data_IF_681783731143
#
_entry.id   IF_681783731143
#
_cell.length_a   1.000
_cell.length_b   1.000
_cell.length_c   1.000
_cell.angle_alpha   90.00
_cell.angle_beta   90.00
_cell.angle_gamma   90.00
#
_symmetry.space_group_name_H-M   'P 1'
#
loop_
_entity.id
_entity.type
_entity.pdbx_description
1 polymer ?
#
# COMPACT_ATOMS: atom_id res chain seq x y z
N UNK A 1 9.70 -1.94 -18.49
CA UNK A 1 9.35 -0.34 -18.80
C UNK A 1 9.35 1.00 -18.10
N UNK A 2 10.44 1.43 -17.81
CA UNK A 2 10.55 2.74 -16.52
C UNK A 2 8.84 3.53 -16.79
N UNK A 3 8.26 3.26 -17.90
CA UNK A 3 6.98 4.20 -18.30
C UNK A 3 5.51 3.59 -17.23
N UNK A 4 5.91 2.13 -16.75
CA UNK A 4 4.20 1.58 -16.44
C UNK A 4 4.79 1.44 -15.10
N UNK A 5 5.89 1.74 -14.33
CA UNK A 5 5.58 2.22 -12.95
C UNK A 5 6.06 3.24 -12.25
N UNK A 6 4.89 3.82 -11.96
CA UNK A 6 4.53 5.08 -11.65
C UNK A 6 4.96 5.05 -9.90
N UNK A 7 5.86 5.55 -9.64
CA UNK A 7 6.57 5.77 -7.84
C UNK A 7 5.47 6.86 -7.73
N UNK A 8 4.34 6.97 -7.27
CA UNK A 8 3.73 7.44 -6.33
C UNK A 8 4.39 7.23 -5.12
N UNK A 9 3.76 7.94 -4.05
CA UNK A 9 4.28 7.38 -2.27
C UNK A 9 3.28 6.02 -2.28
N UNK A 10 4.13 5.13 -1.18
CA UNK A 10 3.48 3.83 -1.23
C UNK A 10 3.76 4.02 -0.10
N UNK A 11 2.22 4.10 0.97
CA UNK A 11 2.32 4.29 2.40
C UNK A 11 2.14 2.71 2.98
N UNK A 12 2.54 1.78 3.82
CA UNK A 12 2.67 0.54 4.11
C UNK A 12 2.10 0.58 5.88
N UNK A 13 1.36 -0.13 6.26
CA UNK A 13 0.92 -0.42 7.73
C UNK A 13 1.31 -1.62 8.41
N UNK A 14 2.41 -2.12 8.34
CA UNK A 14 2.82 -3.45 8.93
C UNK A 14 2.35 -4.06 10.07
N UNK A 15 1.08 -3.86 9.93
CA UNK A 15 0.14 -4.37 11.34
C UNK A 15 -0.04 -5.56 11.16
N UNK A 16 0.18 -6.87 10.38
CA UNK A 16 -0.41 -8.23 9.68
C UNK A 16 -1.89 -8.46 9.71
N UNK A 17 -2.81 -7.74 9.43
CA UNK A 17 -3.96 -7.18 9.12
C UNK A 17 -4.03 -7.89 7.59
N UNK A 18 -3.66 -7.87 6.90
CA UNK A 18 -3.21 -8.33 5.87
C UNK A 18 -4.11 -7.18 4.85
N UNK A 19 -3.85 -5.98 5.07
CA UNK A 19 -4.19 -4.60 4.74
C UNK A 19 -2.79 -3.99 4.56
N UNK A 20 -2.04 -3.26 3.46
CA UNK A 20 -1.23 -2.35 3.13
C UNK A 20 -0.22 -2.57 4.15
N UNK A 21 -0.30 -4.03 4.76
CA UNK A 21 1.23 -4.41 5.67
C UNK A 21 2.29 -4.51 4.96
N UNK A 22 2.52 -4.01 3.19
CA UNK A 22 3.66 -4.55 2.53
C UNK A 22 3.92 -3.85 0.94
N UNK A 23 4.96 -3.26 0.72
CA UNK A 23 4.94 -3.34 -1.21
C UNK A 23 4.84 -4.20 -1.65
N UNK A 24 3.99 -4.38 -2.22
CA UNK A 24 3.65 -6.15 -2.85
C UNK A 24 3.46 -5.19 -4.86
N UNK A 25 4.19 -6.01 -5.63
CA UNK A 25 4.27 -5.88 -7.26
C UNK A 25 3.16 -6.79 -7.41
N UNK A 26 1.75 -5.81 -8.08
CA UNK A 26 1.07 -7.06 -8.75
C UNK A 26 0.81 -6.38 -10.33
N UNK A 27 1.13 -6.95 -11.29
CA UNK A 27 1.09 -7.01 -12.39
C UNK A 27 1.79 -6.43 -13.60
N UNK A 28 3.08 -6.01 -12.63
CA UNK A 28 4.56 -5.72 -13.08
C UNK A 28 4.90 -6.52 -14.44
N UNK A 29 4.87 -5.92 -15.42
CA UNK A 29 5.54 -6.11 -16.94
C UNK A 29 7.07 -7.15 -16.26
N UNK A 30 6.62 -8.24 -16.90
CA UNK A 30 8.32 -8.88 -16.82
C UNK A 30 9.38 -8.62 -17.29
N UNK A 31 10.43 -8.59 -15.85
CA UNK A 31 12.23 -8.09 -16.88
C UNK A 31 12.88 -8.67 -17.33
N UNK A 32 12.22 -9.05 -18.66
CA UNK A 32 13.03 -9.75 -19.69
C UNK A 32 14.40 -9.11 -19.82
N UNK A 33 15.25 -10.10 -19.70
CA UNK A 33 16.66 -10.16 -20.25
C UNK A 33 17.55 -9.71 -19.22
N UNK A 34 16.92 -9.71 -17.67
CA UNK A 34 17.88 -9.90 -16.64
C UNK A 34 18.70 -10.65 -15.96
N UNK A 35 19.82 -11.15 -16.10
CA UNK A 35 20.49 -12.33 -15.27
C UNK A 35 19.95 -11.95 -13.53
N UNK A 36 19.70 -11.13 -13.23
CA UNK A 36 19.61 -11.12 -12.06
C UNK A 36 18.42 -9.80 -11.35
N UNK A 37 17.76 -9.86 -10.39
CA UNK A 37 17.25 -8.49 -9.97
C UNK A 37 18.03 -8.37 -8.39
N UNK A 38 17.95 -7.65 -7.62
CA UNK A 38 18.75 -6.71 -6.56
C UNK A 38 17.80 -5.68 -5.71
N UNK A 39 17.11 -5.79 -4.86
CA UNK A 39 16.14 -5.12 -4.03
C UNK A 39 16.80 -4.78 -3.10
N UNK A 40 17.11 -3.19 -2.98
CA UNK A 40 17.20 -2.68 -1.38
C UNK A 40 16.71 -1.89 -1.20
N UNK A 41 16.34 -1.69 0.29
CA UNK A 41 15.82 -0.60 1.27
C UNK A 41 16.56 0.31 2.11
N UNK A 42 16.53 1.24 1.83
CA UNK A 42 17.70 2.46 2.14
C UNK A 42 16.68 3.39 2.99
N UNK A 43 16.60 3.65 4.52
CA UNK A 43 16.20 4.96 5.35
C UNK A 43 16.59 5.89 4.65
N UNK A 44 16.13 7.08 5.54
CA UNK A 44 16.04 8.44 5.08
C UNK A 44 17.63 9.29 5.32
N UNK A 45 18.56 7.91 5.90
CA UNK A 45 19.52 8.24 5.64
C UNK A 45 20.98 8.50 4.89
N UNK A 46 20.01 7.15 4.01
CA UNK A 46 20.81 6.19 2.57
C UNK A 46 21.41 5.07 3.31
N UNK A 47 21.09 4.86 4.55
CA UNK A 47 21.44 3.39 5.15
C UNK A 47 20.79 1.97 4.83
N UNK A 48 21.73 1.40 4.21
CA UNK A 48 20.59 -0.48 3.74
C UNK A 48 20.64 -0.80 4.82
N UNK A 49 19.04 -0.80 5.05
CA UNK A 49 18.19 -1.72 5.83
C UNK A 49 17.82 -3.02 5.87
N UNK A 50 17.64 -2.99 4.54
CA UNK A 50 17.01 -4.47 3.73
C UNK A 50 17.77 -4.66 2.78
N UNK A 51 17.99 -5.88 2.13
CA UNK A 51 18.30 -6.43 1.16
C UNK A 51 17.73 -7.69 0.46
N UNK A 52 17.43 -7.92 -1.05
CA UNK A 52 17.48 -9.40 -1.41
C UNK A 52 17.48 -9.56 -3.02
N UNK A 53 17.49 -10.62 -3.32
CA UNK A 53 17.98 -10.74 -4.61
C UNK A 53 17.68 -12.45 -5.10
N UNK A 54 17.25 -12.31 -6.42
CA UNK A 54 16.65 -13.01 -7.38
C UNK A 54 17.57 -13.60 -8.38
N UNK A 55 17.86 -14.67 -8.83
CA UNK A 55 19.01 -14.87 -10.48
C UNK A 55 18.06 -15.82 -11.23
N UNK A 56 18.24 -15.33 -11.96
CA UNK A 56 17.68 -15.65 -13.07
C UNK A 56 18.07 -17.19 -13.80
N UNK A 57 17.54 -17.90 -13.48
CA UNK A 57 18.16 -19.40 -14.37
C UNK A 57 17.41 -19.54 -15.65
N UNK A 58 18.68 -19.91 -16.56
CA UNK A 58 18.24 -19.75 -18.35
C UNK A 58 17.76 -21.02 -18.13
N UNK A 59 16.38 -21.29 -19.17
CA UNK A 59 15.94 -22.49 -19.52
C UNK A 59 16.26 -23.03 -21.33
N UNK A 60 17.13 -24.19 -20.91
CA UNK A 60 17.22 -24.39 -22.84
C UNK A 60 15.64 -24.50 -23.14
N UNK A 61 15.12 -23.95 -24.27
CA UNK A 61 14.02 -24.45 -25.14
C UNK A 61 14.31 -24.45 -26.79
N UNK A 62 13.91 -25.33 -27.11
CA UNK A 62 13.91 -26.07 -28.66
C UNK A 62 12.72 -25.14 -29.46
N UNK A 63 13.60 -23.76 -30.52
CA UNK A 63 12.56 -23.30 -31.28
C UNK A 63 12.27 -24.11 -32.94
N UNK A 64 11.25 -24.01 -33.43
CA UNK A 64 10.69 -24.74 -34.34
C UNK A 64 12.08 -23.89 -35.81
N UNK A 65 12.54 -24.47 -36.50
CA UNK A 65 13.20 -24.04 -38.04
C UNK A 65 12.44 -25.04 -39.06
N UNK A 66 12.87 -24.18 -40.14
CA UNK A 66 13.13 -25.03 -41.27
C UNK A 66 14.28 -26.14 -41.35
N UNK A 67 15.04 -26.37 -40.53
CA UNK A 67 16.00 -27.34 -40.75
C UNK A 67 15.80 -28.24 -39.82
N UNK A 68 15.06 -28.03 -38.65
CA UNK A 68 14.34 -28.89 -37.28
C UNK A 68 14.68 -27.94 -36.25
N UNK A 69 14.41 -28.60 -35.06
CA UNK A 69 14.25 -27.84 -33.90
C UNK A 69 15.97 -26.96 -33.34
N UNK A 70 16.04 -26.17 -33.04
CA UNK A 70 17.08 -25.18 -32.69
C UNK A 70 17.10 -24.77 -31.24
N UNK A 71 18.33 -25.32 -30.47
CA UNK A 71 18.15 -25.61 -28.90
C UNK A 71 18.39 -23.63 -28.78
N UNK A 72 17.35 -22.98 -28.09
CA UNK A 72 17.68 -21.08 -27.86
C UNK A 72 17.65 -21.15 -25.94
N UNK A 73 18.29 -20.13 -25.51
CA UNK A 73 18.15 -19.99 -24.44
C UNK A 73 17.18 -18.99 -23.89
N UNK A 74 16.06 -19.51 -23.47
CA UNK A 74 15.20 -18.30 -22.51
C UNK A 74 15.19 -18.15 -21.05
N UNK A 75 15.29 -16.49 -21.04
CA UNK A 75 15.07 -16.46 -19.47
C UNK A 75 14.08 -16.20 -19.06
N UNK A 76 13.71 -16.07 -17.94
CA UNK A 76 12.38 -16.63 -17.29
C UNK A 76 12.08 -14.90 -16.93
N UNK A 77 10.35 -14.81 -16.83
CA UNK A 77 10.03 -13.58 -16.53
C UNK A 77 10.60 -13.59 -14.55
N UNK A 78 10.96 -12.53 -14.39
CA UNK A 78 10.87 -12.17 -12.49
C UNK A 78 10.59 -11.28 -12.31
N UNK A 79 9.66 -11.26 -10.98
CA UNK A 79 8.69 -10.46 -10.12
C UNK A 79 10.12 -9.84 -9.10
N UNK A 80 9.85 -8.11 -8.38
CA UNK A 80 10.36 -7.77 -7.70
C UNK A 80 9.45 -8.54 -6.21
N UNK A 81 10.59 -8.57 -5.34
CA UNK A 81 10.42 -9.19 -4.28
C UNK A 81 9.77 -8.19 -3.50
N UNK A 82 8.35 -8.80 -2.91
CA UNK A 82 7.48 -7.87 -1.31
C UNK A 82 8.62 -7.59 -0.38
N UNK A 83 8.15 -6.35 -0.14
CA UNK A 83 8.72 -5.79 1.36
C UNK A 83 8.07 -5.41 2.35
N UNK A 84 7.63 -5.94 3.56
CA UNK A 84 6.97 -5.73 4.66
C UNK A 84 7.42 -5.03 5.74
N UNK A 85 8.62 -3.81 5.91
CA UNK A 85 8.59 -2.98 6.24
C UNK A 85 9.65 -3.82 7.50
N UNK A 86 10.75 -4.55 7.18
CA UNK A 86 11.28 -5.26 8.09
C UNK A 86 13.03 -4.96 7.52
N UNK A 87 13.99 -5.13 8.91
CA UNK A 87 14.93 -5.26 8.01
C UNK A 87 15.69 -6.47 7.44
N UNK A 88 16.48 -6.63 7.27
CA UNK A 88 17.03 -7.89 6.98
C UNK A 88 17.57 -9.40 7.94
N UNK A 89 17.09 -8.70 9.29
CA UNK A 89 16.95 -10.08 9.97
C UNK A 89 15.53 -10.22 10.79
N UNK A 90 14.28 -9.45 9.59
CA UNK A 90 13.36 -9.63 10.02
C UNK A 90 12.34 -9.10 11.34
N UNK A 91 13.16 -7.86 11.47
CA UNK A 91 13.09 -7.00 12.88
C UNK A 91 11.87 -5.99 12.38
N UNK A 92 10.96 -5.40 12.78
CA UNK A 92 9.88 -4.59 12.85
C UNK A 92 11.12 -2.62 12.12
N UNK A 93 11.06 -2.28 11.06
CA UNK A 93 11.50 -0.98 10.73
C UNK A 93 10.77 -0.07 11.65
N UNK A 94 10.76 1.29 12.51
CA UNK A 94 10.01 2.20 12.91
C UNK A 94 9.32 2.76 11.77
N UNK A 95 8.51 3.67 11.97
CA UNK A 95 7.77 4.54 11.06
C UNK A 95 8.83 5.78 10.80
N UNK A 96 8.53 6.01 9.57
CA UNK A 96 9.17 7.01 8.40
C UNK A 96 9.73 6.84 7.09
N UNK A 97 10.62 7.54 6.59
CA UNK A 97 10.43 7.52 5.10
C UNK A 97 11.65 6.29 4.55
N UNK A 98 11.31 5.60 3.84
CA UNK A 98 12.58 4.85 2.74
C UNK A 98 12.32 4.79 2.11
N UNK A 99 13.67 4.10 0.69
CA UNK A 99 13.52 3.87 -0.43
C UNK A 99 13.53 2.76 -0.95
N UNK A 100 12.50 1.48 -1.50
CA UNK A 100 13.14 0.63 -2.34
C UNK A 100 13.42 1.16 -3.73
N UNK A 101 14.47 0.48 -4.02
CA UNK A 101 15.06 0.19 -5.33
C UNK A 101 15.41 -1.31 -5.76
N UNK A 102 14.95 -1.04 -6.93
CA UNK A 102 15.57 -2.53 -7.99
C UNK A 102 16.15 -1.94 -8.43
N UNK A 103 17.10 -2.74 -8.84
CA UNK A 103 18.75 -3.08 -9.83
C UNK A 103 18.52 -4.11 -10.42
N UNK A 104 18.19 -4.36 -11.84
CA UNK A 104 18.28 -4.99 -12.89
C UNK A 104 19.66 -5.24 -13.48
N UNK A 105 20.12 -6.34 -13.47
CA UNK A 105 21.56 -6.81 -14.11
C UNK A 105 21.11 -7.35 -15.47
N UNK A 106 21.72 -6.86 -16.51
CA UNK A 106 21.93 -7.05 -17.68
C UNK A 106 22.20 -8.53 -18.43
N UNK A 107 21.73 -9.20 -19.28
CA UNK A 107 22.05 -10.35 -19.98
C UNK A 107 23.50 -10.06 -20.80
N UNK A 108 24.84 -10.45 -20.52
CA UNK A 108 25.77 -10.17 -20.95
C UNK A 108 25.67 -10.55 -22.33
N UNK A 109 24.88 -11.18 -23.00
CA UNK A 109 25.40 -11.85 -24.34
C UNK A 109 24.88 -10.64 -25.39
N UNK A 110 25.02 -9.47 -25.50
CA UNK A 110 24.56 -8.27 -26.28
C UNK A 110 25.44 -7.28 -25.75
N UNK A 111 26.61 -7.04 -26.31
CA UNK A 111 27.86 -6.14 -26.01
C UNK A 111 27.18 -4.49 -26.23
N UNK A 112 25.87 -4.59 -26.64
CA UNK A 112 25.63 -2.91 -26.72
C UNK A 112 24.91 -2.29 -25.55
N UNK A 113 24.39 -2.85 -24.37
CA UNK A 113 23.65 -2.88 -23.19
C UNK A 113 23.79 -3.07 -22.24
N UNK A 114 25.48 -3.06 -21.10
CA UNK A 114 25.79 -3.07 -20.13
C UNK A 114 25.39 -2.11 -18.92
N UNK A 115 24.20 -1.87 -19.12
CA UNK A 115 23.26 -0.71 -18.37
C UNK A 115 22.90 -0.87 -17.32
N UNK A 116 23.11 -1.24 -15.91
CA UNK A 116 22.33 -1.42 -14.86
C UNK A 116 21.14 -0.85 -14.97
N UNK A 117 19.57 -1.01 -14.78
CA UNK A 117 18.34 -0.23 -14.95
C UNK A 117 18.50 -0.29 -13.48
N UNK A 118 18.65 0.81 -13.01
CA UNK A 118 17.37 1.33 -11.29
C UNK A 118 16.35 1.72 -11.73
N UNK A 119 15.48 1.61 -10.90
CA UNK A 119 14.35 1.79 -10.02
C UNK A 119 14.05 2.27 -8.82
N UNK A 120 13.71 3.43 -8.35
CA UNK A 120 13.91 3.87 -6.57
C UNK A 120 12.34 4.64 -6.80
N UNK A 121 11.94 4.17 -5.44
CA UNK A 121 10.58 4.64 -5.45
C UNK A 121 10.67 4.85 -3.78
N UNK A 122 9.97 5.95 -3.17
CA UNK A 122 9.44 6.18 -1.77
C UNK A 122 8.45 5.30 -1.12
N UNK A 123 9.06 4.96 0.03
CA UNK A 123 7.70 4.04 0.58
C UNK A 123 7.71 4.59 2.25
N UNK A 124 6.86 4.60 2.60
CA UNK A 124 6.25 5.63 4.30
C UNK A 124 5.95 4.16 5.02
N UNK A 125 6.28 3.95 5.87
CA UNK A 125 5.77 3.50 7.02
C UNK A 125 5.16 3.67 7.92
N UNK A 126 3.97 3.64 8.20
CA UNK A 126 2.96 4.39 9.26
C UNK A 126 2.20 3.09 10.04
N UNK A 127 2.26 3.21 11.31
CA UNK A 127 1.55 2.38 12.30
C UNK A 127 0.55 3.09 12.69
N UNK A 128 0.88 4.53 13.20
CA UNK A 128 -0.03 5.23 13.78
C UNK A 128 -1.53 4.85 13.34
N UNK A 129 -2.72 5.24 14.59
CA UNK A 129 -3.87 4.74 14.12
C UNK A 129 -4.50 6.30 13.78
N UNK A 130 -5.13 6.68 12.78
CA UNK A 130 -5.70 7.83 12.88
C UNK A 130 -6.27 8.61 13.73
N UNK A 131 -6.56 9.77 14.44
CA UNK A 131 -6.74 10.81 15.63
C UNK A 131 -7.80 11.26 15.19
N UNK A 132 -8.77 10.62 15.98
CA UNK A 132 -10.12 11.67 16.46
C UNK A 132 -9.84 12.90 16.85
N UNK A 133 -10.16 14.20 16.38
CA UNK A 133 -10.02 15.45 17.38
C UNK A 133 -11.53 15.54 18.00
N UNK A 134 -11.46 14.63 19.45
CA UNK A 134 -12.72 14.71 20.62
C UNK A 134 -13.12 16.17 20.78
N UNK A 135 -12.54 17.82 20.58
CA UNK A 135 -12.75 18.67 20.70
C UNK A 135 -13.46 19.10 19.20
N UNK A 136 -13.55 18.21 18.22
CA UNK A 136 -14.36 18.70 16.90
C UNK A 136 -15.66 17.58 16.63
N UNK A 137 -15.99 16.54 17.64
CA UNK A 137 -17.37 16.28 17.58
C UNK A 137 -18.21 16.86 18.05
N UNK A 138 -19.35 16.96 16.82
CA UNK A 138 -20.50 17.77 17.05
C UNK A 138 -21.20 17.18 16.58
N UNK A 139 -22.40 17.76 17.44
CA UNK A 139 -23.85 16.99 17.15
C UNK A 139 -24.59 18.46 17.45
N UNK A 140 -24.92 18.69 15.70
CA UNK A 140 -25.72 20.35 15.52
C UNK A 140 -26.86 19.64 14.95
N UNK A 141 -28.41 20.77 15.19
CA UNK A 141 -29.28 20.69 14.95
C UNK A 141 -29.78 21.97 13.98
N UNK A 142 -30.38 21.81 12.82
CA UNK A 142 -30.01 22.81 12.24
C UNK A 142 -31.71 23.53 12.36
N UNK A 143 -32.33 24.66 11.77
CA UNK A 143 -33.05 24.96 12.15
C UNK A 143 -34.43 24.55 11.10
N UNK A 144 -34.31 23.49 10.33
CA UNK A 144 -35.28 22.92 9.38
C UNK A 144 -35.12 21.61 10.79
N UNK A 145 -34.88 21.21 11.70
CA UNK A 145 -34.89 20.04 12.34
C UNK A 145 -34.22 19.05 12.09
N UNK A 146 -33.49 19.44 10.83
CA UNK A 146 -32.18 18.08 11.09
C UNK A 146 -30.79 18.48 12.18
N UNK A 147 -30.86 17.04 12.52
CA UNK A 147 -29.28 17.01 13.21
C UNK A 147 -28.04 16.32 12.40
N UNK A 148 -26.68 16.89 12.56
CA UNK A 148 -26.01 16.13 11.94
C UNK A 148 -25.02 15.82 12.66
N UNK A 149 -24.40 14.58 12.87
CA UNK A 149 -23.21 14.68 13.23
C UNK A 149 -21.87 15.06 12.73
N UNK A 150 -20.93 16.00 13.00
CA UNK A 150 -19.81 16.15 12.62
C UNK A 150 -18.60 15.59 13.41
N UNK A 151 -17.74 14.78 12.91
CA UNK A 151 -15.70 14.71 13.36
C UNK A 151 -15.00 15.42 12.56
N UNK A 152 -13.62 15.57 13.32
CA UNK A 152 -12.76 15.67 12.29
C UNK A 152 -11.55 14.50 12.47
N UNK A 153 -11.27 13.96 11.57
CA UNK A 153 -9.84 12.76 11.96
C UNK A 153 -8.52 13.38 11.12
N UNK A 154 -7.58 12.87 11.87
CA UNK A 154 -6.23 13.00 10.90
C UNK A 154 -5.02 12.11 11.14
N UNK A 155 -3.90 12.30 10.32
CA UNK A 155 -3.30 11.21 10.38
C UNK A 155 -1.69 11.97 9.33
N UNK A 156 -0.77 11.61 9.54
CA UNK A 156 0.59 12.07 8.78
C UNK A 156 0.10 11.95 7.23
N UNK A 157 -0.19 10.61 7.06
CA UNK A 157 -0.54 9.60 5.86
C UNK A 157 -2.09 8.96 6.21
N UNK A 158 -3.39 9.71 6.20
CA UNK A 158 -4.53 9.48 6.15
C UNK A 158 -4.85 8.10 5.62
N UNK A 159 -5.04 6.96 5.55
CA UNK A 159 -5.40 5.86 5.67
C UNK A 159 -6.67 5.46 6.15
N UNK A 160 -8.00 5.57 6.18
CA UNK A 160 -9.53 5.69 6.96
C UNK A 160 -10.38 4.79 6.17
N UNK A 161 -10.75 4.16 6.85
CA UNK A 161 -12.14 3.54 6.71
C UNK A 161 -13.23 3.90 7.89
N UNK A 162 -14.31 4.76 7.58
CA UNK A 162 -15.22 5.16 8.48
C UNK A 162 -16.33 4.29 8.87
N UNK A 163 -16.90 3.99 9.54
CA UNK A 163 -18.36 3.26 9.31
C UNK A 163 -19.09 4.04 10.58
N UNK A 164 -20.31 4.28 10.65
CA UNK A 164 -21.09 4.54 11.59
C UNK A 164 -22.26 3.29 11.70
N UNK A 165 -22.45 2.66 13.00
CA UNK A 165 -23.38 1.67 13.31
C UNK A 165 -24.47 2.49 14.19
N UNK A 166 -25.85 2.17 14.33
CA UNK A 166 -26.62 2.16 15.56
C UNK A 166 -26.75 1.32 16.30
N UNK A 167 -25.77 1.35 17.66
CA UNK A 167 -26.23 0.12 18.44
C UNK A 167 -26.89 -0.19 18.90
N UNK A 168 -27.02 -1.67 19.55
CA UNK A 168 -28.38 -2.37 20.07
C UNK A 168 -28.88 -1.76 21.09
N UNK A 169 -30.03 -2.13 21.87
CA UNK A 169 -30.48 -1.45 23.17
C UNK A 169 -28.94 -2.06 24.31
N UNK A 170 -28.79 -2.76 24.18
CA UNK A 170 -27.50 -3.21 25.10
C UNK A 170 -25.97 -2.53 24.77
N UNK A 171 -26.33 -1.68 23.70
CA UNK A 171 -25.07 -0.86 23.81
C UNK A 171 -24.13 -1.57 22.39
N UNK A 172 -24.43 -3.04 22.29
CA UNK A 172 -23.38 -3.70 21.30
C UNK A 172 -23.68 -3.75 20.20
N UNK A 173 -22.94 -4.09 19.01
CA UNK A 173 -22.90 -3.81 17.76
C UNK A 173 -22.82 -5.44 17.07
N UNK A 174 -24.01 -5.90 16.80
CA UNK A 174 -23.57 -7.31 15.61
C UNK A 174 -23.50 -6.97 14.55
N UNK A 175 -23.25 -7.98 13.31
CA UNK A 175 -23.57 -8.14 11.55
C UNK A 175 -24.85 -7.69 11.54
N UNK A 176 -26.05 -7.53 12.04
CA UNK A 176 -27.05 -7.23 11.44
C UNK A 176 -27.35 -5.63 12.15
N UNK A 177 -26.76 -4.58 13.00
CA UNK A 177 -26.57 -3.45 13.26
C UNK A 177 -27.05 -2.53 11.51
N UNK A 178 -27.73 -1.82 12.05
CA UNK A 178 -27.80 -0.48 10.77
C UNK A 178 -26.16 -0.05 10.54
N UNK A 179 -25.43 0.25 10.05
CA UNK A 179 -24.49 1.03 9.06
C UNK A 179 -25.24 2.05 8.51
N UNK A 180 -24.85 3.31 9.02
CA UNK A 180 -25.86 4.57 8.84
C UNK A 180 -24.62 5.50 7.69
N UNK A 181 -23.53 5.20 7.76
CA UNK A 181 -22.11 5.35 7.09
C UNK A 181 -20.83 4.63 6.83
N UNK A 182 -20.68 4.54 5.55
CA UNK A 182 -19.32 3.56 5.08
C UNK A 182 -18.63 4.52 4.15
N UNK A 183 -17.42 5.48 4.59
CA UNK A 183 -16.73 6.13 3.94
C UNK A 183 -15.30 5.66 4.30
N UNK A 184 -14.49 5.64 3.17
CA UNK A 184 -13.23 5.41 2.67
C UNK A 184 -12.01 6.41 2.24
N UNK A 185 -11.15 6.91 2.83
CA UNK A 185 -10.29 8.33 2.30
C UNK A 185 -9.16 7.73 2.62
N UNK A 186 -8.29 8.47 1.77
CA UNK A 186 -6.71 8.40 1.12
C UNK A 186 -6.50 6.83 0.19
N UNK A 187 -7.54 6.51 -0.35
CA UNK A 187 -6.70 5.84 -1.09
C UNK A 187 -6.25 5.94 -2.23
N UNK A 188 -5.19 5.31 -2.96
CA UNK A 188 -4.04 5.18 -3.67
C UNK A 188 -3.65 6.06 -4.56
N UNK A 189 -5.16 6.86 -4.96
CA UNK A 189 -5.05 7.85 -6.12
C UNK A 189 -5.12 9.20 -5.30
N UNK A 190 -5.00 8.77 -3.76
CA UNK A 190 -5.23 10.88 -2.78
C UNK A 190 -4.13 10.31 -1.78
N UNK A 191 -2.41 10.35 -2.72
CA UNK A 191 -1.38 9.91 -1.20
C UNK A 191 -1.19 11.34 -0.65
N UNK A 192 -1.87 12.17 -0.40
CA UNK A 192 -1.32 13.43 0.66
C UNK A 192 -2.57 13.96 1.35
N UNK A 193 -3.48 12.94 1.56
CA UNK A 193 -4.65 13.43 2.77
C UNK A 193 -4.10 12.95 3.82
N UNK A 194 -4.05 13.93 5.08
CA UNK A 194 -3.46 14.52 5.93
C UNK A 194 -5.12 14.18 7.32
N UNK A 195 -5.90 15.01 6.94
CA UNK A 195 -7.29 14.81 7.58
C UNK A 195 -8.41 15.02 6.95
N UNK A 196 -9.57 14.38 7.05
CA UNK A 196 -11.33 14.19 6.93
C UNK A 196 -12.12 14.89 7.82
N UNK A 197 -12.96 15.57 7.02
CA UNK A 197 -14.37 15.65 8.12
C UNK A 197 -15.53 14.51 7.75
N UNK A 198 -15.83 14.09 8.47
CA UNK A 198 -16.89 13.28 8.17
C UNK A 198 -18.46 13.88 9.11
N UNK A 199 -19.20 14.05 8.01
CA UNK A 199 -20.32 14.68 8.48
C UNK A 199 -21.70 13.84 8.25
N UNK A 200 -22.64 13.18 8.89
CA UNK A 200 -23.41 12.49 8.32
C UNK A 200 -24.68 12.76 9.33
N UNK A 201 -26.78 12.90 8.32
CA UNK A 201 -27.85 12.83 8.85
C UNK A 201 -27.54 11.80 10.05
N UNK A 202 -28.23 12.52 11.07
CA UNK A 202 -28.84 11.33 12.31
C UNK A 202 -29.99 11.88 12.74
N UNK A 203 -30.63 12.63 12.32
CA UNK A 203 -32.14 12.83 12.99
C UNK A 203 -32.77 12.01 12.90
N UNK A 204 -32.78 10.99 12.55
CA UNK A 204 -33.85 9.97 12.80
C UNK A 204 -33.60 9.15 13.75
N UNK A 205 -32.51 9.29 14.04
CA UNK A 205 -31.87 7.77 15.34
C UNK A 205 -31.82 9.22 16.77
N UNK A 206 -32.35 9.94 16.93
CA UNK A 206 -32.57 10.44 18.24
C UNK A 206 -32.30 9.62 19.43
N UNK A 207 -31.80 9.99 20.03
CA UNK A 207 -31.81 9.03 21.53
C UNK A 207 -31.47 7.50 21.35
N UNK A 208 -30.92 7.43 19.85
CA UNK A 208 -30.45 6.08 19.75
C UNK A 208 -28.61 6.41 20.44
N UNK A 209 -27.80 4.76 20.78
CA UNK A 209 -26.27 5.46 20.85
C UNK A 209 -25.58 4.96 19.71
N UNK A 210 -25.27 5.86 18.73
CA UNK A 210 -23.89 5.55 17.80
C UNK A 210 -22.59 5.10 18.26
N UNK A 211 -22.25 3.89 17.12
CA UNK A 211 -21.07 3.78 17.49
C UNK A 211 -19.96 3.87 15.85
N UNK A 212 -19.22 4.85 16.34
CA UNK A 212 -18.23 4.98 14.84
C UNK A 212 -16.78 3.83 15.25
N UNK A 213 -16.24 3.46 14.44
CA UNK A 213 -15.47 2.84 13.87
C UNK A 213 -14.86 3.58 13.27
N UNK A 214 -13.00 3.87 13.25
CA UNK A 214 -12.23 4.12 12.77
C UNK A 214 -11.10 3.02 12.34
N UNK A 215 -11.10 2.32 11.04
CA UNK A 215 -9.51 1.45 10.85
C UNK A 215 -9.09 1.86 9.45
#
# INVERSE_FOLDING_TARGET
DKTSLKAEHITISPNGDTYMDGVEFVNVSQMRNASALHFTVTNADGQEVWSDAVTNVPKTIYVSSQGGPIPATMYQDMAPDAWYGTDSNGSALPDGQYYYTITADPVTDHESRNVRDTLTFPVYIDTQAPQLDEGRVTLNTGADGRTTLGMQVSDEHLYLDTEIFVANDDGTISPSSENILHKNVGLADMPDVTSDAVSVDVTDYAGKLLYVHLS
#
